data_IF_693897358232
#
_entry.id   IF_693897358232
#
_cell.length_a   1.000
_cell.length_b   1.000
_cell.length_c   1.000
_cell.angle_alpha   90.00
_cell.angle_beta   90.00
_cell.angle_gamma   90.00
#
_symmetry.space_group_name_H-M   'P 1'
#
loop_
_entity.id
_entity.type
_entity.pdbx_description
1 polymer ?
#
# COMPACT_ATOMS: atom_id res chain seq x y z
N UNK A 1 4.86 85.54 30.82
CA UNK A 1 5.18 86.63 29.53
C UNK A 1 6.20 86.25 29.07
N UNK A 2 6.69 85.47 27.41
CA UNK A 2 7.35 84.95 26.53
C UNK A 2 8.54 86.01 26.56
N UNK A 3 9.53 85.95 25.72
CA UNK A 3 9.74 85.20 24.82
C UNK A 3 10.82 84.27 24.46
N UNK A 4 10.68 83.35 23.23
CA UNK A 4 11.76 82.72 22.64
C UNK A 4 12.07 83.04 21.31
N UNK A 5 13.35 83.03 20.41
CA UNK A 5 13.51 81.97 19.25
C UNK A 5 15.03 82.54 19.54
N UNK A 6 15.72 82.29 18.13
CA UNK A 6 15.69 80.59 17.23
C UNK A 6 16.67 80.00 16.72
N UNK A 7 16.46 78.87 16.20
CA UNK A 7 17.49 77.89 15.30
C UNK A 7 17.88 78.40 14.20
N UNK A 8 19.30 77.33 13.74
CA UNK A 8 19.12 76.45 12.91
C UNK A 8 21.25 76.02 12.51
N UNK A 9 21.33 74.50 12.60
CA UNK A 9 21.66 74.04 11.14
C UNK A 9 22.68 74.25 9.97
N UNK A 10 23.53 73.87 9.80
CA UNK A 10 23.88 72.67 9.33
C UNK A 10 25.31 72.52 8.65
N UNK A 11 26.14 72.05 8.68
CA UNK A 11 27.04 71.49 7.85
C UNK A 11 28.03 69.97 8.29
N UNK A 12 27.55 68.83 7.36
CA UNK A 12 28.19 67.66 7.51
C UNK A 12 29.48 67.48 7.07
N UNK A 13 30.82 67.65 7.24
CA UNK A 13 31.66 66.78 6.78
C UNK A 13 33.08 66.27 7.59
N UNK A 14 32.55 65.06 8.19
CA UNK A 14 33.76 64.18 8.71
C UNK A 14 33.23 62.90 8.04
N UNK A 15 34.90 62.38 7.57
CA UNK A 15 35.29 61.43 6.93
C UNK A 15 35.38 60.12 8.36
N UNK A 16 34.60 59.42 7.74
CA UNK A 16 34.70 57.98 8.60
C UNK A 16 35.42 56.59 7.44
N UNK A 17 36.73 56.18 8.60
CA UNK A 17 37.34 55.80 7.98
C UNK A 17 37.01 53.84 7.82
N UNK A 18 37.81 53.50 7.22
CA UNK A 18 38.05 51.51 7.53
C UNK A 18 37.50 50.86 8.24
N UNK A 19 36.48 50.30 7.22
CA UNK A 19 36.36 48.58 7.55
C UNK A 19 36.28 48.10 6.52
N UNK A 20 37.00 47.97 5.48
CA UNK A 20 37.47 47.02 4.24
C UNK A 20 37.88 45.82 4.95
N UNK A 21 36.32 44.63 5.19
CA UNK A 21 37.48 43.75 5.60
C UNK A 21 37.35 42.99 3.75
N UNK A 22 38.94 42.78 4.07
CA UNK A 22 38.93 42.00 2.83
C UNK A 22 38.83 40.61 2.70
N UNK A 23 37.82 40.21 2.67
CA UNK A 23 37.59 38.59 2.31
C UNK A 23 37.93 38.35 1.59
N UNK A 24 39.11 37.90 2.23
CA UNK A 24 40.39 37.39 1.01
C UNK A 24 39.66 35.87 0.56
N UNK A 25 39.37 35.94 -0.29
CA UNK A 25 38.58 34.76 -1.44
C UNK A 25 40.01 34.34 -2.08
N UNK A 26 40.23 33.36 -1.18
CA UNK A 26 41.91 32.14 -1.37
C UNK A 26 40.97 31.74 -2.78
N UNK A 27 41.56 31.62 -3.85
CA UNK A 27 41.50 31.06 -4.77
C UNK A 27 41.89 29.58 -4.84
N UNK A 28 41.13 28.60 -4.16
CA UNK A 28 40.51 27.18 -4.43
C UNK A 28 39.46 26.82 -5.40
N UNK A 29 39.19 27.48 -6.14
CA UNK A 29 38.17 27.70 -6.89
C UNK A 29 38.24 26.82 -7.35
N UNK A 30 38.71 26.11 -8.54
CA UNK A 30 38.91 24.58 -9.02
C UNK A 30 38.70 23.31 -8.20
N UNK A 31 39.41 23.60 -6.85
CA UNK A 31 39.01 22.37 -6.17
C UNK A 31 38.06 22.18 -5.32
N UNK A 32 37.74 23.33 -5.16
CA UNK A 32 36.47 23.07 -4.32
C UNK A 32 35.14 22.70 -5.37
N UNK A 33 35.50 22.80 -6.50
CA UNK A 33 33.95 22.80 -7.49
C UNK A 33 34.12 21.31 -7.94
N UNK A 34 35.60 21.01 -7.82
CA UNK A 34 35.97 19.15 -8.27
C UNK A 34 35.09 18.52 -7.05
N UNK A 35 35.77 18.80 -5.57
CA UNK A 35 34.69 18.40 -4.68
C UNK A 35 32.98 18.29 -4.24
N UNK A 36 32.71 19.28 -4.71
CA UNK A 36 31.22 19.79 -5.22
C UNK A 36 30.62 18.81 -5.90
N UNK A 37 31.49 18.23 -7.26
CA UNK A 37 30.76 17.92 -8.39
C UNK A 37 30.15 16.32 -7.70
N UNK A 38 32.08 15.86 -6.85
CA UNK A 38 31.94 14.97 -6.37
C UNK A 38 31.02 14.54 -5.39
N UNK A 39 30.78 15.08 -4.10
CA UNK A 39 29.77 15.06 -3.49
C UNK A 39 28.24 15.40 -3.91
N UNK A 40 28.38 16.08 -5.21
CA UNK A 40 26.93 16.10 -5.58
C UNK A 40 26.49 14.69 -6.37
N UNK A 41 27.35 14.11 -6.85
CA UNK A 41 27.29 12.58 -7.87
C UNK A 41 26.74 11.54 -6.62
N UNK A 42 27.29 11.84 -5.87
CA UNK A 42 27.37 10.87 -5.12
C UNK A 42 26.04 11.02 -3.80
N UNK A 43 25.35 12.04 -3.70
CA UNK A 43 24.50 11.89 -3.46
C UNK A 43 23.23 11.89 -4.30
N UNK A 44 23.38 12.24 -5.49
CA UNK A 44 22.83 11.56 -6.31
C UNK A 44 22.46 10.44 -6.91
N UNK A 45 23.62 9.81 -6.60
CA UNK A 45 23.35 7.72 -6.28
C UNK A 45 22.91 7.30 -5.30
N UNK A 46 22.57 7.95 -4.08
CA UNK A 46 22.01 7.66 -2.44
C UNK A 46 20.82 8.00 -2.77
N UNK A 47 20.50 9.11 -3.52
CA UNK A 47 18.89 9.51 -3.52
C UNK A 47 18.45 8.06 -4.66
N UNK A 48 18.93 7.87 -5.91
CA UNK A 48 18.16 7.42 -7.04
C UNK A 48 17.86 6.06 -6.18
N UNK A 49 18.53 5.08 -5.22
CA UNK A 49 18.18 4.07 -4.39
C UNK A 49 17.67 3.92 -3.83
N UNK A 50 17.40 5.14 -2.74
CA UNK A 50 16.43 5.32 -1.93
C UNK A 50 14.79 5.28 -2.67
N UNK A 51 14.77 6.01 -3.63
CA UNK A 51 13.67 5.89 -4.65
C UNK A 51 13.41 4.67 -4.78
N UNK A 52 14.23 3.92 -5.58
CA UNK A 52 13.66 2.40 -5.83
C UNK A 52 13.14 1.83 -4.74
N UNK A 53 13.64 1.95 -3.01
CA UNK A 53 12.98 1.10 -1.89
C UNK A 53 11.95 1.86 -2.32
N UNK A 54 11.87 2.84 -2.10
CA UNK A 54 9.87 3.07 -1.33
C UNK A 54 8.85 2.71 -2.53
N UNK A 55 9.74 2.55 -3.97
CA UNK A 55 8.63 2.41 -5.18
C UNK A 55 8.33 0.82 -4.69
N UNK A 56 8.76 -0.01 -4.63
CA UNK A 56 9.28 -1.40 -4.18
C UNK A 56 8.36 -1.80 -3.13
N UNK A 57 8.67 -1.55 -2.09
CA UNK A 57 7.86 -1.12 -0.71
C UNK A 57 6.15 -0.55 -0.74
N UNK A 58 6.03 -0.02 -1.83
CA UNK A 58 4.31 0.63 -1.93
C UNK A 58 3.71 -0.42 -2.55
N UNK A 59 4.34 -1.08 -3.53
CA UNK A 59 3.84 -2.27 -4.21
C UNK A 59 3.88 -2.93 -3.71
N UNK A 60 4.26 -4.05 -2.84
CA UNK A 60 4.22 -4.87 -1.34
C UNK A 60 2.90 -4.55 -0.56
N UNK A 61 2.96 -3.15 -0.22
CA UNK A 61 2.05 -2.92 0.36
C UNK A 61 0.86 -2.81 0.22
N UNK A 62 0.34 -2.49 -1.14
CA UNK A 62 -0.67 -2.74 -2.08
C UNK A 62 -1.34 -4.17 -2.11
N UNK A 63 -0.26 -5.08 -2.40
CA UNK A 63 -0.45 -6.71 -2.45
C UNK A 63 -0.76 -6.93 -0.90
N UNK A 64 -0.16 -6.91 -0.10
CA UNK A 64 -0.22 -6.87 1.52
C UNK A 64 -2.02 -6.82 1.47
N UNK A 65 -2.45 -5.48 1.45
CA UNK A 65 -3.74 -4.70 1.95
C UNK A 65 -5.12 -5.55 0.87
N UNK A 66 -4.41 -5.71 -0.46
CA UNK A 66 -5.39 -6.37 -0.90
C UNK A 66 -5.43 -8.22 -0.52
N UNK A 67 -4.44 -8.67 -0.37
CA UNK A 67 -4.54 -9.77 0.64
C UNK A 67 -5.45 -9.98 1.79
N UNK A 68 -5.09 -8.91 2.09
CA UNK A 68 -6.08 -8.79 3.96
C UNK A 68 -7.36 -8.40 4.15
N UNK A 69 -7.64 -7.74 2.52
CA UNK A 69 -9.12 -7.49 2.14
C UNK A 69 -10.27 -8.48 2.07
N UNK A 70 -9.58 -9.82 1.32
CA UNK A 70 -10.11 -10.76 0.84
C UNK A 70 -9.63 -11.82 1.43
N UNK A 71 -8.95 -11.90 2.88
CA UNK A 71 -9.23 -12.44 3.92
C UNK A 71 -10.23 -12.20 4.82
N UNK A 72 -10.29 -10.59 5.04
CA UNK A 72 -11.64 -10.09 6.07
C UNK A 72 -12.79 -10.76 5.58
N UNK A 73 -12.59 -10.55 3.75
CA UNK A 73 -14.92 -11.33 3.66
C UNK A 73 -14.68 -12.41 3.29
N UNK A 74 -13.55 -13.21 3.22
CA UNK A 74 -13.60 -14.80 3.73
C UNK A 74 -14.54 -14.94 4.94
N UNK A 75 -13.41 -14.50 5.79
CA UNK A 75 -13.78 -14.59 7.02
C UNK A 75 -15.37 -13.78 7.58
N UNK A 76 -15.83 -13.15 7.37
CA UNK A 76 -17.20 -12.36 7.11
C UNK A 76 -18.00 -13.40 6.42
N UNK A 77 -17.80 -14.09 5.32
CA UNK A 77 -18.71 -14.86 4.85
C UNK A 77 -18.86 -16.62 5.72
N UNK A 78 -18.09 -16.91 5.53
CA UNK A 78 -18.03 -18.00 6.91
C UNK A 78 -18.62 -17.94 8.29
N UNK A 79 -18.49 -16.50 8.92
CA UNK A 79 -19.21 -16.18 10.19
C UNK A 79 -20.66 -16.15 9.59
N UNK A 80 -20.78 -15.43 8.58
CA UNK A 80 -22.11 -15.30 8.31
C UNK A 80 -23.00 -16.55 7.88
N UNK A 81 -22.38 -17.23 7.31
CA UNK A 81 -23.08 -18.66 7.31
C UNK A 81 -23.20 -19.13 8.25
N UNK A 82 -22.00 -19.25 9.39
CA UNK A 82 -22.49 -20.12 10.85
C UNK A 82 -23.83 -19.45 11.26
N UNK A 83 -23.55 -18.02 11.94
CA UNK A 83 -24.32 -17.22 12.26
C UNK A 83 -25.94 -17.63 12.03
N UNK A 84 -26.10 -17.65 10.04
CA UNK A 84 -27.58 -17.82 9.65
C UNK A 84 -27.83 -19.44 10.05
N UNK A 85 -26.60 -20.27 10.10
CA UNK A 85 -27.00 -21.70 10.21
C UNK A 85 -27.53 -22.08 8.44
N UNK A 86 -26.64 -21.39 7.93
CA UNK A 86 -27.18 -22.11 6.58
C UNK A 86 -26.96 -23.23 5.88
N UNK A 87 -28.30 -23.91 5.04
CA UNK A 87 -28.17 -25.34 4.89
C UNK A 87 -28.30 -25.39 3.52
N UNK A 88 -28.73 -24.11 2.88
CA UNK A 88 -28.93 -24.42 1.33
C UNK A 88 -28.16 -23.38 0.40
N UNK A 89 -28.06 -23.97 -0.69
CA UNK A 89 -26.83 -23.46 -1.03
C UNK A 89 -27.30 -21.89 -1.42
N UNK A 90 -28.38 -21.76 -1.52
CA UNK A 90 -28.73 -19.87 -2.09
C UNK A 90 -28.74 -19.46 -0.84
N UNK A 91 -28.84 -19.73 0.44
CA UNK A 91 -28.38 -19.06 1.63
C UNK A 91 -27.39 -19.11 2.23
N UNK A 92 -26.31 -19.79 1.89
CA UNK A 92 -24.51 -19.72 1.89
C UNK A 92 -24.18 -18.48 1.47
N UNK A 93 -23.27 -17.68 2.28
CA UNK A 93 -22.36 -16.55 2.27
C UNK A 93 -21.57 -17.34 1.00
N UNK A 94 -21.33 -16.68 -0.28
CA UNK A 94 -19.57 -17.04 -1.13
C UNK A 94 -19.40 -16.09 -1.56
N UNK A 95 -17.88 -16.31 -2.01
CA UNK A 95 -17.61 -15.43 -2.57
C UNK A 95 -17.19 -16.32 -3.86
N UNK A 96 -17.16 -15.35 -5.35
CA UNK A 96 -17.44 -15.92 -6.30
C UNK A 96 -16.09 -15.01 -7.19
N UNK A 97 -15.00 -15.64 -6.79
CA UNK A 97 -13.67 -15.18 -8.13
C UNK A 97 -14.24 -15.19 -9.55
N UNK A 98 -14.62 -14.19 -10.37
CA UNK A 98 -15.30 -14.01 -11.78
C UNK A 98 -13.84 -13.91 -12.52
N UNK A 99 -12.71 -12.99 -12.56
CA UNK A 99 -11.45 -12.97 -13.17
C UNK A 99 -10.68 -12.94 -12.49
N UNK A 100 -9.52 -12.96 -12.62
CA UNK A 100 -7.73 -12.96 -12.15
C UNK A 100 -7.57 -11.61 -11.24
N UNK A 101 -8.95 -10.56 -11.50
CA UNK A 101 -8.44 -9.15 -11.10
C UNK A 101 -9.93 -8.84 -9.99
N UNK A 102 -10.79 -9.52 -9.90
CA UNK A 102 -12.35 -9.15 -9.72
C UNK A 102 -12.90 -10.53 -9.10
N UNK A 103 -13.72 -10.64 -7.83
CA UNK A 103 -14.37 -10.65 -7.13
C UNK A 103 -16.00 -10.45 -6.46
N UNK A 104 -16.60 -11.26 -6.62
CA UNK A 104 -17.67 -10.65 -5.87
C UNK A 104 -18.38 -11.73 -4.74
N UNK A 105 -18.43 -10.78 -3.48
CA UNK A 105 -19.06 -11.51 -2.35
C UNK A 105 -20.64 -10.67 -2.07
N UNK A 106 -21.42 -12.47 -1.66
CA UNK A 106 -22.56 -11.94 -1.01
C UNK A 106 -22.73 -13.06 0.21
N UNK A 107 -23.05 -11.98 0.58
CA UNK A 107 -22.63 -11.71 2.60
C UNK A 107 -24.45 -10.97 2.99
N UNK A 108 -25.08 -11.50 4.15
CA UNK A 108 -25.50 -10.92 4.83
C UNK A 108 -25.10 -9.79 5.44
N UNK A 109 -25.25 -8.36 4.70
CA UNK A 109 -24.27 -7.41 5.18
C UNK A 109 -24.72 -6.64 6.34
N UNK A 110 -26.52 -6.09 6.36
CA UNK A 110 -27.23 -5.90 7.45
C UNK A 110 -27.79 -6.35 8.70
N UNK A 111 -27.42 -7.55 8.53
CA UNK A 111 -27.75 -8.90 9.57
C UNK A 111 -29.35 -9.35 9.87
N UNK A 112 -30.01 -9.55 8.61
CA UNK A 112 -31.26 -9.38 8.69
C UNK A 112 -31.71 -11.31 8.36
N UNK A 113 -30.58 -11.48 7.97
CA UNK A 113 -31.20 -13.18 7.93
C UNK A 113 -30.72 -13.48 6.16
N UNK A 114 -31.08 -12.54 5.63
CA UNK A 114 -30.84 -12.91 4.03
C UNK A 114 -29.76 -12.21 3.62
N UNK A 115 -28.93 -13.33 2.23
CA UNK A 115 -28.02 -12.22 1.42
C UNK A 115 -27.93 -11.45 0.79
N UNK A 116 -27.52 -10.43 0.73
CA UNK A 116 -27.29 -9.43 0.25
C UNK A 116 -26.52 -9.71 -1.30
N UNK A 117 -27.21 -8.49 -2.28
CA UNK A 117 -27.06 -8.45 -3.58
C UNK A 117 -25.82 -7.93 -3.22
N UNK A 118 -24.91 -9.03 -4.65
CA UNK A 118 -23.19 -9.51 -4.39
C UNK A 118 -22.66 -8.13 -4.60
N UNK A 119 -21.49 -7.98 -3.77
CA UNK A 119 -20.63 -6.43 -3.98
C UNK A 119 -19.70 -7.14 -4.92
N UNK A 120 -19.24 -6.83 -5.74
CA UNK A 120 -17.88 -6.42 -6.72
C UNK A 120 -16.61 -5.52 -6.22
N UNK A 121 -15.88 -6.15 -5.78
CA UNK A 121 -14.33 -6.02 -5.79
C UNK A 121 -13.58 -6.00 -6.80
N UNK A 122 -13.25 -5.24 -7.32
CA UNK A 122 -12.17 -4.63 -8.63
C UNK A 122 -10.87 -4.00 -7.92
N UNK A 123 -9.94 -5.38 -8.18
CA UNK A 123 -8.30 -4.99 -8.01
C UNK A 123 -7.53 -4.61 -9.19
N UNK A 124 -8.03 -4.26 -10.49
CA UNK A 124 -7.17 -3.81 -11.25
C UNK A 124 -6.71 -2.76 -11.68
N UNK A 125 -7.17 -1.80 -10.79
CA UNK A 125 -6.32 -0.92 -10.18
C UNK A 125 -4.92 -0.99 -9.01
N UNK A 126 -5.04 -2.01 -8.78
CA UNK A 126 -4.05 -2.05 -7.71
C UNK A 126 -3.05 -2.93 -8.32
N UNK A 127 -2.94 -3.46 -9.32
CA UNK A 127 -2.16 -4.54 -9.98
C UNK A 127 -1.74 -5.80 -9.15
N UNK A 128 -2.98 -5.99 -8.66
CA UNK A 128 -2.96 -7.60 -7.95
C UNK A 128 -4.03 -8.21 -9.12
N UNK A 129 -2.98 -9.55 -9.11
CA UNK A 129 -3.83 -10.70 -9.43
C UNK A 129 -3.97 -11.73 -8.66
N UNK A 130 -5.35 -12.08 -8.51
CA UNK A 130 -5.91 -13.58 -8.34
C UNK A 130 -4.97 -15.08 -8.60
N UNK A 131 -4.11 -15.93 -8.72
CA UNK A 131 -3.55 -16.82 -9.12
C UNK A 131 -4.35 -18.33 -9.53
N UNK A 132 -6.19 -17.92 -8.98
CA UNK A 132 -6.49 -19.42 -9.05
C UNK A 132 -6.83 -19.48 -10.52
N UNK A 133 -7.59 -20.31 -11.03
CA UNK A 133 -8.18 -20.16 -12.43
C UNK A 133 -9.72 -19.73 -11.81
N UNK A 134 -9.99 -18.61 -12.83
CA UNK A 134 -11.38 -17.91 -13.19
C UNK A 134 -12.14 -18.77 -13.71
N UNK A 135 -13.73 -19.16 -13.80
CA UNK A 135 -14.11 -18.40 -12.83
C UNK A 135 -14.86 -19.64 -11.39
N UNK A 136 -14.32 -19.36 -9.99
CA UNK A 136 -14.78 -20.03 -9.06
C UNK A 136 -15.26 -19.38 -8.08
N UNK A 137 -16.15 -20.75 -7.34
CA UNK A 137 -16.58 -19.95 -6.10
C UNK A 137 -16.86 -20.94 -4.92
N UNK A 138 -16.60 -19.91 -3.59
CA UNK A 138 -16.20 -20.74 -2.49
C UNK A 138 -17.33 -20.15 -2.05
N UNK A 139 -18.05 -21.16 -1.15
CA UNK A 139 -19.45 -21.54 -0.60
C UNK A 139 -18.67 -22.00 0.85
N UNK A 140 -19.54 -21.66 2.08
CA UNK A 140 -19.09 -22.12 3.01
C UNK A 140 -20.57 -22.46 4.07
N UNK A 141 -20.86 -23.78 4.52
CA UNK A 141 -21.70 -24.15 4.95
C UNK A 141 -21.96 -23.40 6.42
N UNK A 142 -22.81 -24.13 7.36
CA UNK A 142 -23.41 -23.91 8.72
C UNK A 142 -21.99 -24.16 9.78
N UNK A 143 -20.69 -25.11 9.36
CA UNK A 143 -20.11 -25.60 10.44
C UNK A 143 -18.78 -24.35 9.85
N UNK A 144 -18.69 -23.50 8.97
CA UNK A 144 -17.79 -23.06 8.09
C UNK A 144 -16.89 -23.86 7.13
N UNK A 145 -17.08 -25.13 6.65
CA UNK A 145 -16.22 -25.62 5.55
C UNK A 145 -16.82 -24.89 4.46
N UNK A 146 -15.76 -24.93 3.86
CA UNK A 146 -16.47 -25.08 2.06
C UNK A 146 -17.06 -26.33 1.57
N UNK A 147 -17.72 -25.36 0.53
CA UNK A 147 -18.69 -26.46 -0.07
C UNK A 147 -19.30 -26.43 -1.87
N UNK A 148 -19.02 -27.08 -1.94
CA UNK A 148 -19.77 -27.02 -3.91
C UNK A 148 -21.00 -26.68 -3.86
N UNK A 149 -21.46 -26.42 -4.85
CA UNK A 149 -23.08 -26.05 -5.41
C UNK A 149 -24.22 -27.63 -5.09
N UNK A 150 -23.47 -28.83 -4.60
CA UNK A 150 -23.76 -29.84 -4.44
C UNK A 150 -23.90 -29.81 -2.71
N UNK A 151 -23.76 -29.00 -2.45
CA UNK A 151 -23.15 -29.48 -0.51
C UNK A 151 -22.10 -30.36 -0.21
N UNK A 152 -21.02 -30.76 -1.41
CA UNK A 152 -20.09 -31.96 -0.59
C UNK A 152 -18.77 -31.02 -0.08
N UNK A 153 -18.30 -31.17 0.97
CA UNK A 153 -17.32 -30.81 1.50
C UNK A 153 -15.84 -30.58 0.32
N UNK A 154 -15.32 -29.32 0.02
CA UNK A 154 -14.50 -29.12 -0.80
C UNK A 154 -13.37 -29.09 -0.03
N UNK A 155 -12.01 -29.39 0.02
CA UNK A 155 -10.87 -29.18 0.64
C UNK A 155 -10.27 -28.01 -0.14
N UNK A 156 -10.41 -27.33 -0.21
CA UNK A 156 -10.07 -25.48 -0.34
C UNK A 156 -8.94 -25.00 0.05
N UNK A 157 -7.63 -25.93 -0.50
CA UNK A 157 -6.36 -25.16 0.48
C UNK A 157 -5.91 -24.11 0.35
N UNK A 158 -6.28 -23.27 -0.53
CA UNK A 158 -5.81 -21.34 -0.82
C UNK A 158 -6.36 -20.84 -1.84
N UNK A 159 -6.10 -19.30 -1.91
CA UNK A 159 -6.07 -18.50 -3.14
C UNK A 159 -4.94 -17.73 -2.83
N UNK A 160 -4.03 -17.61 -4.21
CA UNK A 160 -2.84 -16.94 -4.01
C UNK A 160 -3.17 -15.59 -4.49
N UNK A 161 -2.59 -14.24 -4.09
CA UNK A 161 -2.53 -12.62 -4.29
C UNK A 161 -0.76 -12.30 -4.82
N UNK A 162 -0.98 -11.94 -5.91
CA UNK A 162 0.43 -11.87 -6.64
C UNK A 162 0.54 -10.59 -7.64
N UNK A 163 1.98 -10.24 -7.36
CA UNK A 163 2.22 -8.85 -8.31
C UNK A 163 3.43 -8.75 -8.59
N UNK A 164 3.84 -7.77 -9.31
CA UNK A 164 5.20 -7.78 -9.33
C UNK A 164 6.57 -8.02 -8.08
N UNK A 165 5.88 -7.31 -7.30
CA UNK A 165 6.50 -7.25 -5.80
C UNK A 165 6.71 -8.62 -5.00
N UNK A 166 5.75 -9.79 -5.71
CA UNK A 166 5.68 -11.25 -4.46
C UNK A 166 3.94 -11.65 -4.99
N UNK A 167 4.03 -12.87 -3.99
CA UNK A 167 2.89 -13.62 -3.76
C UNK A 167 2.79 -14.03 -2.40
N UNK A 168 1.23 -13.34 -2.11
CA UNK A 168 0.64 -13.67 -0.61
C UNK A 168 -0.23 -14.96 -0.84
N UNK A 169 0.10 -16.46 0.19
CA UNK A 169 -1.11 -17.70 0.26
C UNK A 169 -2.31 -16.85 1.24
N UNK A 170 -3.42 -17.07 0.36
CA UNK A 170 -4.53 -16.95 1.89
C UNK A 170 -5.09 -18.36 1.65
N UNK A 171 -5.23 -19.00 2.90
CA UNK A 171 -5.53 -20.46 3.20
C UNK A 171 -6.77 -20.17 3.83
N UNK A 172 -7.82 -20.75 2.59
CA UNK A 172 -9.19 -20.60 3.16
C UNK A 172 -9.85 -22.12 4.09
N UNK A 173 -9.04 -23.09 3.96
CA UNK A 173 -9.41 -23.83 5.27
C UNK A 173 -9.09 -23.53 6.66
N UNK A 174 -8.23 -23.24 6.86
CA UNK A 174 -7.27 -22.50 8.07
C UNK A 174 -7.19 -21.23 8.47
N UNK A 175 -8.97 -20.81 8.27
CA UNK A 175 -8.78 -19.01 8.24
C UNK A 175 -8.73 -18.39 10.06
N UNK A 176 -8.53 -19.69 10.46
CA UNK A 176 -7.94 -18.75 12.16
C UNK A 176 -6.70 -18.64 12.12
N UNK A 177 -5.95 -18.66 11.11
CA UNK A 177 -4.44 -18.41 10.83
C UNK A 177 -3.81 -17.76 9.60
N UNK A 178 -4.96 -16.99 9.29
CA UNK A 178 -4.37 -15.55 8.15
C UNK A 178 -2.85 -15.54 8.10
N UNK A 179 -2.14 -16.15 7.85
CA UNK A 179 -0.87 -15.65 7.80
C UNK A 179 -0.62 -15.48 6.35
N UNK A 180 -0.42 -14.03 6.10
CA UNK A 180 0.15 -13.60 4.68
C UNK A 180 2.03 -13.95 4.68
N UNK A 181 1.92 -15.05 4.37
CA UNK A 181 3.64 -15.01 4.26
C UNK A 181 4.24 -15.13 3.61
N UNK A 182 4.83 -14.01 3.31
CA UNK A 182 5.49 -13.29 2.02
C UNK A 182 6.89 -14.29 1.71
N UNK A 183 6.29 -15.25 0.83
CA UNK A 183 7.55 -15.86 -0.23
C UNK A 183 7.71 -14.68 -1.07
N UNK A 184 8.82 -14.20 -0.50
CA UNK A 184 9.76 -13.40 -1.56
C UNK A 184 10.50 -14.28 -2.20
N UNK A 185 9.95 -14.59 -3.37
CA UNK A 185 10.90 -15.28 -4.61
C UNK A 185 11.95 -14.55 -4.91
N UNK A 186 12.96 -14.76 -4.72
CA UNK A 186 14.28 -14.37 -5.26
C UNK A 186 13.94 -14.72 -6.83
N UNK A 187 13.35 -14.17 -8.21
CA UNK A 187 13.65 -14.08 -9.32
C UNK A 187 15.27 -14.56 -9.35
N UNK A 188 15.52 -15.93 -9.70
CA UNK A 188 16.82 -16.48 -10.43
C UNK A 188 16.91 -15.95 -11.61
N UNK A 189 16.96 -14.99 -12.23
CA UNK A 189 17.19 -14.78 -13.65
C UNK A 189 18.39 -14.93 -13.93
N UNK A 190 19.09 -16.42 -14.17
CA UNK A 190 19.88 -16.67 -14.44
C UNK A 190 20.27 -16.86 -16.08
N UNK A 191 21.16 -15.90 -16.58
CA UNK A 191 21.66 -16.02 -17.92
C UNK A 191 20.76 -16.40 -19.53
#
# INVERSE_FOLDING_TARGET
MHPRAPLNCEAIEATNSSHASAVKISCNEGFAMLDLLIAATIVSIVISYALTEIVHAQTAALRHRAAQEFSSYLERARNDSIRRHATDPRQMARITILTNHSYSVAIDANGDGVIDSPVMVNMAEQKVVLGDPAPRTLMFDWLGRTVDSYLNVTQESSVTVSNNSGTSLINVSDIARSVATQNFAVSSSRK
#
